data_IF_874430952449
#
_entry.id   IF_874430952449
#
_cell.length_a   1.000
_cell.length_b   1.000
_cell.length_c   1.000
_cell.angle_alpha   90.00
_cell.angle_beta   90.00
_cell.angle_gamma   90.00
#
_symmetry.space_group_name_H-M   'P 1'
#
loop_
_entity.id
_entity.type
_entity.pdbx_description
1 polymer ?
#
# COMPACT_ATOMS: atom_id res chain seq x y z
N UNK A 1 8.66 -14.05 7.51
CA UNK A 1 9.39 -13.36 6.01
C UNK A 1 8.73 -14.21 5.28
N UNK A 2 7.69 -14.98 4.81
CA UNK A 2 7.74 -15.67 3.50
C UNK A 2 7.45 -14.82 2.27
N UNK A 3 7.42 -13.42 2.04
CA UNK A 3 7.41 -12.78 1.05
C UNK A 3 8.84 -12.11 0.89
N UNK A 4 8.89 -11.38 -0.54
CA UNK A 4 9.78 -10.62 -0.87
C UNK A 4 9.43 -9.53 -0.89
N UNK A 5 10.53 -8.03 -0.65
CA UNK A 5 9.94 -6.64 -1.22
C UNK A 5 9.75 -6.85 -2.72
N UNK A 6 10.58 -7.51 -3.50
CA UNK A 6 9.47 -7.48 -4.91
C UNK A 6 8.09 -7.97 -5.45
N UNK A 7 8.00 -9.20 -4.78
CA UNK A 7 6.66 -9.30 -4.24
C UNK A 7 6.00 -8.41 -3.71
N UNK A 8 5.97 -7.80 -2.37
CA UNK A 8 5.61 -6.60 -2.00
C UNK A 8 5.04 -5.44 -2.75
N UNK A 9 5.73 -5.20 -3.75
CA UNK A 9 5.85 -4.06 -4.65
C UNK A 9 5.00 -4.62 -5.68
N UNK A 10 5.08 -5.73 -6.14
CA UNK A 10 4.03 -6.05 -7.29
C UNK A 10 2.53 -6.11 -7.01
N UNK A 11 2.69 -6.72 -5.30
CA UNK A 11 1.05 -6.70 -5.20
C UNK A 11 0.56 -5.53 -4.89
N UNK A 12 1.41 -4.18 -4.58
CA UNK A 12 0.94 -2.93 -4.01
C UNK A 12 0.69 -2.29 -5.31
N UNK A 13 1.28 -2.32 -6.63
CA UNK A 13 1.13 -1.74 -7.71
C UNK A 13 -0.26 -2.51 -8.59
N UNK A 14 -0.46 -4.11 -8.81
CA UNK A 14 -1.69 -4.50 -8.55
C UNK A 14 -2.97 -4.38 -7.95
N UNK A 15 -2.96 -4.01 -6.51
CA UNK A 15 -4.21 -3.43 -5.81
C UNK A 15 -4.57 -2.19 -6.54
N UNK A 16 -3.48 -1.29 -6.30
CA UNK A 16 -4.03 -0.02 -7.14
C UNK A 16 -4.82 0.37 -8.16
N UNK A 17 -3.70 -0.97 -9.29
CA UNK A 17 -4.56 -0.78 -10.54
C UNK A 17 -5.43 -1.54 -10.96
N UNK A 18 -6.13 -2.55 -9.96
CA UNK A 18 -7.25 -3.54 -9.68
C UNK A 18 -8.48 -2.85 -9.36
N UNK A 19 -8.30 -1.69 -8.64
CA UNK A 19 -9.08 -0.77 -7.27
C UNK A 19 -9.20 0.75 -8.40
N UNK A 20 -8.31 1.06 -9.73
CA UNK A 20 -8.47 2.35 -10.31
C UNK A 20 -8.36 3.27 -9.14
N UNK A 21 -7.22 3.33 -8.37
CA UNK A 21 -6.63 4.10 -7.72
C UNK A 21 -5.16 4.67 -8.00
N UNK A 22 -4.43 4.06 -9.03
CA UNK A 22 -3.57 4.01 -9.66
C UNK A 22 -3.54 5.50 -10.61
N UNK A 23 -2.30 6.18 -10.45
CA UNK A 23 -2.40 8.06 -10.89
C UNK A 23 -1.29 8.14 -12.26
N UNK A 24 -0.85 9.02 -12.87
CA UNK A 24 0.47 9.17 -13.15
C UNK A 24 1.16 9.75 -12.60
N UNK A 25 0.74 10.45 -11.59
CA UNK A 25 1.81 11.18 -10.72
C UNK A 25 2.72 10.20 -9.92
N UNK A 26 2.22 9.00 -9.92
CA UNK A 26 2.77 8.15 -8.70
C UNK A 26 4.43 7.92 -8.84
N UNK A 27 5.07 8.61 -7.76
CA UNK A 27 6.70 8.19 -8.00
C UNK A 27 6.62 6.93 -7.87
N UNK A 28 8.29 6.32 -7.84
CA UNK A 28 9.17 5.15 -7.55
C UNK A 28 8.42 4.54 -6.03
N UNK A 29 8.02 3.56 -6.29
CA UNK A 29 7.69 2.75 -4.75
C UNK A 29 8.83 2.43 -3.95
N UNK A 30 8.65 2.02 -2.61
CA UNK A 30 9.44 1.60 -1.94
C UNK A 30 8.48 -0.04 -0.87
N UNK A 31 8.98 -0.62 -0.43
CA UNK A 31 8.51 -1.30 0.37
C UNK A 31 9.52 -1.65 1.63
N UNK A 32 8.95 -1.55 2.90
CA UNK A 32 9.24 -1.82 4.54
C UNK A 32 8.79 -2.89 5.39
N UNK A 33 9.23 -3.87 5.07
CA UNK A 33 8.92 -4.86 6.27
C UNK A 33 9.25 -4.47 7.72
N UNK A 34 7.70 -5.08 8.46
CA UNK A 34 6.96 -4.35 9.94
C UNK A 34 7.26 -5.72 10.35
N UNK A 35 8.21 -6.38 11.43
CA UNK A 35 7.36 -7.16 12.29
C UNK A 35 5.90 -6.86 13.40
N UNK A 36 5.83 -8.09 13.33
CA UNK A 36 4.68 -8.19 14.61
C UNK A 36 5.12 -7.56 15.91
N UNK A 37 4.00 -6.57 16.43
CA UNK A 37 4.81 -5.97 17.52
C UNK A 37 5.51 -4.78 17.78
N UNK A 38 6.08 -4.11 16.66
CA UNK A 38 6.84 -3.21 16.37
C UNK A 38 5.98 -1.60 16.05
N UNK A 39 5.12 -2.05 16.05
CA UNK A 39 3.86 -0.94 16.07
C UNK A 39 2.46 -1.50 16.50
N UNK A 40 1.25 -0.69 17.12
CA UNK A 40 0.33 -0.85 17.67
C UNK A 40 -0.49 -1.56 16.34
N UNK A 41 -0.01 -0.93 15.26
CA UNK A 41 -1.33 -1.32 13.99
C UNK A 41 -1.34 -2.22 13.19
N UNK A 42 -0.53 -2.78 13.56
CA UNK A 42 -0.04 -4.39 12.70
C UNK A 42 -0.22 -5.39 13.61
N UNK A 43 -1.43 -5.92 14.12
CA UNK A 43 -1.52 -7.51 14.63
C UNK A 43 -0.20 -8.89 14.25
N UNK A 44 0.11 -8.87 12.95
CA UNK A 44 1.02 -9.65 12.49
C UNK A 44 2.43 -9.01 11.75
N UNK A 45 3.21 -9.58 10.92
CA UNK A 45 4.02 -9.16 10.22
C UNK A 45 3.37 -8.69 8.71
N UNK A 46 4.08 -8.11 8.47
CA UNK A 46 3.36 -6.79 7.41
C UNK A 46 4.88 -6.05 6.56
N UNK A 47 3.89 -6.38 5.07
CA UNK A 47 4.83 -5.52 4.21
C UNK A 47 3.90 -3.84 4.00
N UNK A 48 4.60 -2.41 4.35
CA UNK A 48 3.99 -1.70 3.93
C UNK A 48 4.60 -1.06 2.60
N UNK A 49 3.86 -0.61 1.69
CA UNK A 49 3.57 -0.27 0.19
C UNK A 49 3.75 0.86 0.40
N UNK A 50 4.64 1.82 0.00
CA UNK A 50 4.46 3.40 -0.13
C UNK A 50 4.80 3.63 -1.34
N UNK A 51 3.94 4.50 -2.25
CA UNK A 51 3.54 5.25 -3.60
C UNK A 51 3.64 6.73 -2.87
N UNK A 52 4.52 7.31 -3.24
CA UNK A 52 4.57 8.98 -3.20
C UNK A 52 3.72 9.35 -4.53
N UNK A 53 3.33 10.78 -4.44
CA UNK A 53 2.47 11.17 -5.27
C UNK A 53 2.01 12.56 -5.29
N UNK A 54 2.11 13.38 -6.39
CA UNK A 54 1.77 15.30 -6.35
C UNK A 54 2.60 15.79 -5.35
N UNK A 55 3.92 15.41 -6.19
CA UNK A 55 5.17 16.28 -5.15
C UNK A 55 4.91 17.96 -5.47
N UNK A 56 4.62 18.32 -6.59
CA UNK A 56 4.39 19.82 -6.80
C UNK A 56 2.95 20.41 -6.04
N UNK A 57 2.30 19.79 -5.27
CA UNK A 57 0.61 20.10 -4.28
C UNK A 57 1.38 19.96 -2.99
N UNK A 58 1.83 19.03 -3.02
CA UNK A 58 2.32 18.53 -1.26
C UNK A 58 3.80 18.95 -0.91
N UNK A 59 5.05 18.85 -2.14
CA UNK A 59 6.38 19.02 -1.59
C UNK A 59 6.88 17.88 -1.53
N UNK A 60 8.49 18.04 -0.90
CA UNK A 60 9.26 16.82 -0.87
C UNK A 60 9.52 16.93 0.05
N UNK A 61 9.94 15.42 0.79
CA UNK A 61 11.15 15.06 1.89
C UNK A 61 12.06 15.24 1.57
N UNK A 62 13.28 15.26 2.60
CA UNK A 62 14.60 14.90 2.77
C UNK A 62 15.54 14.38 0.92
N UNK A 63 14.35 13.59 0.54
CA UNK A 63 14.41 12.24 -0.52
C UNK A 63 14.41 12.52 -1.51
N UNK A 64 13.63 13.79 -2.14
CA UNK A 64 12.81 14.71 -2.81
C UNK A 64 12.05 14.02 -3.25
N UNK A 65 11.50 13.17 -2.40
CA UNK A 65 9.56 12.67 -2.95
C UNK A 65 8.83 13.17 -2.73
N UNK A 66 7.52 12.88 -2.74
CA UNK A 66 6.46 13.74 -2.52
C UNK A 66 6.16 13.52 -1.23
N UNK A 67 5.73 14.10 0.08
CA UNK A 67 5.07 14.21 1.15
C UNK A 67 3.77 13.66 1.59
N UNK A 68 2.68 13.67 0.11
CA UNK A 68 2.14 12.54 0.57
C UNK A 68 2.16 11.16 -0.07
N UNK A 69 1.77 10.19 0.38
CA UNK A 69 1.91 9.14 0.09
C UNK A 69 1.36 7.93 0.60
N UNK A 70 0.43 7.05 -0.68
CA UNK A 70 -0.35 6.17 -0.21
C UNK A 70 0.71 5.08 0.38
N UNK A 71 0.18 4.76 1.11
CA UNK A 71 0.41 3.17 1.81
C UNK A 71 -0.35 1.95 1.48
N UNK A 72 0.23 0.49 0.84
CA UNK A 72 -0.71 -0.45 1.05
C UNK A 72 -0.04 -1.36 1.91
N UNK A 73 -0.80 -1.98 2.53
CA UNK A 73 -0.36 -2.81 3.56
C UNK A 73 -0.67 -4.07 3.11
N UNK A 74 -0.10 -5.56 2.80
CA UNK A 74 -0.02 -6.72 2.44
C UNK A 74 0.42 -7.69 4.10
N UNK A 75 -0.44 -8.49 4.29
CA UNK A 75 0.35 -9.21 5.65
C UNK A 75 1.41 -10.27 4.98
N UNK A 76 2.44 -10.77 5.72
CA UNK A 76 3.27 -11.61 4.89
C UNK A 76 2.96 -13.16 5.39
N UNK A 77 1.87 -13.18 6.06
CA UNK A 77 1.00 -14.31 6.25
C UNK A 77 0.45 -14.61 4.93
N UNK A 78 -0.51 -14.45 4.18
CA UNK A 78 -0.96 -14.49 3.02
C UNK A 78 -0.34 -14.10 1.93
N UNK A 79 0.21 -12.99 1.59
CA UNK A 79 0.25 -12.12 0.59
C UNK A 79 -0.71 -11.54 0.04
N UNK A 80 -1.31 -11.14 1.10
CA UNK A 80 -2.77 -10.58 0.19
C UNK A 80 -2.98 -8.98 1.60
N UNK A 81 -3.09 -7.83 0.21
CA UNK A 81 -3.08 -6.77 0.50
C UNK A 81 -4.28 -6.45 1.64
N UNK A 82 -4.12 -5.72 2.48
CA UNK A 82 -5.78 -5.94 3.38
C UNK A 82 -6.17 -4.34 3.22
N UNK A 83 -5.11 -3.32 3.30
CA UNK A 83 -6.17 -2.06 3.30
C UNK A 83 -4.72 -1.16 2.43
N UNK A 84 -5.10 0.17 1.88
CA UNK A 84 -4.68 1.16 1.75
C UNK A 84 -4.93 2.72 2.78
N UNK A 85 -4.12 3.31 2.82
CA UNK A 85 -3.91 4.37 3.72
C UNK A 85 -3.30 5.73 3.06
N UNK A 86 -3.95 6.50 3.09
CA UNK A 86 -3.38 8.08 2.47
C UNK A 86 -3.63 8.98 3.35
N UNK A 87 -2.86 10.19 2.87
CA UNK A 87 -2.96 11.51 3.65
C UNK A 87 -4.77 11.82 3.97
N UNK A 88 -5.41 11.71 3.20
CA UNK A 88 -6.87 11.82 4.11
C UNK A 88 -7.80 10.79 3.73
N UNK A 89 -7.85 9.41 3.92
CA UNK A 89 -8.91 8.30 4.17
C UNK A 89 -7.83 7.01 4.15
N UNK A 90 -8.73 6.21 3.95
CA UNK A 90 -8.61 4.46 4.46
C UNK A 90 -9.47 3.93 3.47
N UNK A 91 -8.69 2.68 2.89
CA UNK A 91 -9.91 1.54 2.01
C UNK A 91 -9.32 0.65 2.34
N UNK A 92 -10.45 -0.12 3.49
CA UNK A 92 -10.31 -1.69 3.33
C UNK A 92 -10.55 -2.31 2.38
N UNK A 93 -9.21 -3.30 1.83
CA UNK A 93 -9.72 -4.39 0.84
C UNK A 93 -10.03 -5.37 0.99
N UNK A 94 -11.30 -6.14 -0.18
CA UNK A 94 -11.20 -7.31 -0.47
C UNK A 94 -10.75 -7.66 -1.45
N UNK A 95 -10.28 -9.25 -1.30
CA UNK A 95 -9.72 -10.16 -2.49
C UNK A 95 -10.63 -10.87 -2.83
N UNK A 96 -11.26 -11.31 -4.54
CA UNK A 96 -11.51 -12.79 -5.03
C UNK A 96 -10.84 -13.28 -5.55
N UNK A 97 -11.08 -14.51 -4.93
CA UNK A 97 -10.08 -15.46 -4.99
C UNK A 97 -9.83 -15.80 -6.35
N UNK A 98 -11.51 -16.16 -7.18
CA UNK A 98 -11.59 -17.08 -8.19
C UNK A 98 -11.03 -16.11 -9.32
N UNK A 99 -11.28 -14.12 -9.20
CA UNK A 99 -10.85 -13.40 -10.24
C UNK A 99 -9.82 -13.40 -10.04
N UNK A 100 -9.23 -13.28 -9.03
CA UNK A 100 -7.82 -12.91 -8.81
C UNK A 100 -7.60 -11.23 -8.41
N UNK A 101 -9.13 -10.62 -7.98
CA UNK A 101 -8.51 -8.94 -8.03
C UNK A 101 -8.81 -8.81 -6.80
N UNK A 102 -8.36 -7.50 -6.92
CA UNK A 102 -8.50 -6.56 -5.33
C UNK A 102 -9.82 -5.98 -5.74
N UNK A 103 -10.81 -5.50 -4.52
CA UNK A 103 -11.51 -4.75 -4.71
C UNK A 103 -12.16 -3.87 -3.48
N UNK A 104 -12.83 -2.50 -3.32
CA UNK A 104 -13.08 -1.91 -2.35
C UNK A 104 -14.20 -2.19 -1.61
N UNK A 105 -13.71 -2.88 -0.37
CA UNK A 105 -14.68 -3.16 1.00
C UNK A 105 -15.90 -2.37 1.41
N UNK A 106 -14.77 -1.16 1.70
CA UNK A 106 -15.17 0.50 2.93
C UNK A 106 -14.38 1.13 1.99
N UNK A 107 -14.42 2.50 2.07
CA UNK A 107 -13.76 3.27 1.95
C UNK A 107 -14.43 4.60 3.35
N UNK A 108 -13.30 4.81 4.26
CA UNK A 108 -13.26 6.03 4.90
C UNK A 108 -12.65 7.68 4.40
N UNK A 109 -13.50 8.92 4.29
CA UNK A 109 -12.18 9.65 4.71
C UNK A 109 -11.30 9.87 5.71
#
# INVERSE_FOLDING_TARGET
MNYTEKYALKIGEKVLRDIKFWDDDIETPTAKYIKKGLTLVFPENAWLVSFPYGKEDYGTDINDRSRATIHVTIFDDDGIATSISYKNGYIKLGYNTGEENYYVKEQRP
#
